data_IF_924707960010
#
_entry.id   IF_924707960010
#
_cell.length_a   1.000
_cell.length_b   1.000
_cell.length_c   1.000
_cell.angle_alpha   90.00
_cell.angle_beta   90.00
_cell.angle_gamma   90.00
#
_symmetry.space_group_name_H-M   'P 1'
#
loop_
_entity.id
_entity.type
_entity.pdbx_description
1 polymer ?
#
# COMPACT_ATOMS: atom_id res chain seq x y z
N UNK A 1 -14.36 -9.77 -4.15
CA UNK A 1 -15.04 -9.00 -4.72
C UNK A 1 -16.21 -7.69 -5.29
N UNK A 2 -16.36 -7.02 -4.33
CA UNK A 2 -17.19 -5.85 -4.02
C UNK A 2 -16.28 -5.29 -3.75
N UNK A 3 -15.12 -4.89 -3.34
CA UNK A 3 -14.37 -3.69 -3.57
C UNK A 3 -13.66 -3.51 -4.64
N UNK A 4 -13.18 -4.67 -5.51
CA UNK A 4 -13.20 -4.36 -7.05
C UNK A 4 -13.88 -3.95 -8.04
N UNK A 5 -15.39 -3.87 -7.86
CA UNK A 5 -16.07 -3.71 -8.73
C UNK A 5 -16.35 -1.94 -7.81
N UNK A 6 -16.20 -2.11 -6.77
CA UNK A 6 -16.07 -0.82 -5.97
C UNK A 6 -15.65 0.59 -6.76
N UNK A 7 -14.00 -0.42 -6.83
CA UNK A 7 -13.08 0.48 -7.22
C UNK A 7 -12.92 0.78 -9.26
N UNK A 8 -13.05 0.12 -9.51
CA UNK A 8 -13.51 -0.31 -11.23
C UNK A 8 -14.54 0.53 -11.49
N UNK A 9 -15.88 1.17 -11.04
CA UNK A 9 -16.77 2.08 -11.22
C UNK A 9 -16.27 3.24 -10.88
N UNK A 10 -14.70 3.68 -10.70
CA UNK A 10 -14.39 4.97 -10.43
C UNK A 10 -13.29 4.62 -11.99
N UNK A 11 -12.73 4.14 -12.42
CA UNK A 11 -11.64 4.49 -13.48
C UNK A 11 -11.70 2.76 -14.25
N UNK A 12 -11.17 2.98 -15.54
CA UNK A 12 -11.13 1.84 -16.45
C UNK A 12 -9.76 1.87 -16.54
N UNK A 13 -8.48 2.38 -15.77
CA UNK A 13 -7.31 1.90 -15.77
C UNK A 13 -7.16 0.50 -15.30
N UNK A 14 -6.17 -0.28 -15.87
CA UNK A 14 -6.01 -1.37 -15.51
C UNK A 14 -4.15 -1.20 -15.10
N UNK A 15 -4.43 -0.72 -13.71
CA UNK A 15 -2.84 -1.05 -13.19
C UNK A 15 -1.78 -2.34 -13.10
N UNK A 16 -0.88 -2.28 -13.65
CA UNK A 16 0.40 -3.63 -13.42
C UNK A 16 0.95 -3.69 -12.31
N UNK A 17 1.18 -2.64 -11.67
CA UNK A 17 1.95 -2.33 -10.79
C UNK A 17 1.49 -1.80 -9.23
N UNK A 18 1.39 -3.04 -8.13
CA UNK A 18 0.86 -2.01 -7.29
C UNK A 18 1.77 -1.94 -6.12
N UNK A 19 1.50 -0.12 -5.42
CA UNK A 19 2.50 0.35 -4.38
C UNK A 19 1.69 0.21 -2.80
N UNK A 20 2.30 0.01 -2.39
CA UNK A 20 2.05 -0.01 -0.57
C UNK A 20 3.04 1.45 -0.17
N UNK A 21 2.64 2.43 0.01
CA UNK A 21 3.25 3.88 0.36
C UNK A 21 3.44 3.59 2.30
N UNK A 22 4.50 3.68 2.59
CA UNK A 22 4.25 4.16 3.94
C UNK A 22 4.62 5.04 4.86
N UNK A 23 4.80 5.06 5.94
CA UNK A 23 5.00 6.36 6.42
C UNK A 23 6.29 7.26 5.89
N UNK A 24 5.65 8.78 5.32
CA UNK A 24 6.78 9.56 4.76
C UNK A 24 6.69 9.40 3.27
N UNK A 25 5.94 8.74 3.00
CA UNK A 25 6.10 8.24 1.29
C UNK A 25 4.88 8.43 0.42
N UNK A 26 4.14 8.94 1.27
CA UNK A 26 2.46 9.59 0.91
C UNK A 26 2.73 10.25 -0.40
N UNK A 27 3.56 11.13 -0.55
CA UNK A 27 3.75 12.03 -1.79
C UNK A 27 3.78 11.80 -3.03
N UNK A 28 4.47 10.22 -2.95
CA UNK A 28 4.47 9.55 -4.02
C UNK A 28 3.88 9.60 -4.96
N UNK A 29 2.14 9.75 -4.58
CA UNK A 29 1.45 9.12 -5.32
C UNK A 29 0.47 10.72 -5.48
N UNK A 30 1.06 11.68 -5.20
CA UNK A 30 0.47 12.83 -5.66
C UNK A 30 0.99 13.34 -6.97
N UNK A 31 2.25 12.51 -7.37
CA UNK A 31 2.56 13.03 -8.98
C UNK A 31 2.27 11.72 -9.83
N UNK A 32 0.96 11.25 -9.94
CA UNK A 32 0.62 10.91 -10.44
C UNK A 32 0.00 11.14 -11.98
N UNK A 33 0.02 10.60 -12.66
CA UNK A 33 -0.85 11.32 -14.13
C UNK A 33 -2.22 11.28 -14.00
N UNK A 34 -3.13 11.82 -14.77
CA UNK A 34 -4.28 10.96 -14.78
C UNK A 34 -5.17 10.40 -13.63
N UNK A 35 -4.75 10.66 -12.33
CA UNK A 35 -4.76 10.25 -11.01
C UNK A 35 -6.46 10.06 -10.51
N UNK A 36 -6.84 9.04 -10.31
CA UNK A 36 -8.31 8.94 -9.83
C UNK A 36 -8.03 8.45 -8.09
N UNK A 37 -9.08 8.93 -7.50
CA UNK A 37 -8.73 9.23 -5.94
C UNK A 37 -9.82 8.45 -4.87
N UNK A 38 -9.92 7.69 -4.62
CA UNK A 38 -10.62 6.65 -3.66
C UNK A 38 -10.86 6.56 -2.30
N UNK A 39 -10.73 7.26 -1.41
CA UNK A 39 -10.91 7.00 -0.18
C UNK A 39 -11.38 5.97 0.46
N UNK A 40 -10.86 5.37 1.28
CA UNK A 40 -10.65 3.91 2.13
C UNK A 40 -12.26 3.39 2.44
N UNK A 41 -12.71 4.69 3.19
CA UNK A 41 -13.83 4.48 3.55
C UNK A 41 -15.48 4.09 2.56
N UNK A 42 -15.33 4.61 1.35
CA UNK A 42 -15.75 4.20 0.22
C UNK A 42 -15.57 2.90 -0.50
N UNK A 43 -14.22 2.36 -0.19
CA UNK A 43 -14.23 1.16 -0.68
C UNK A 43 -14.76 -0.20 0.44
N UNK A 44 -15.30 -0.88 0.22
CA UNK A 44 -16.18 -2.47 1.22
C UNK A 44 -15.23 -3.18 1.60
N UNK A 45 -15.31 -3.68 2.88
CA UNK A 45 -14.35 -4.56 3.42
C UNK A 45 -12.62 -3.83 3.65
N UNK A 46 -12.57 -2.60 3.59
CA UNK A 46 -11.43 -2.34 3.23
C UNK A 46 -10.95 -1.54 4.69
N UNK A 47 -9.27 -1.89 5.50
CA UNK A 47 -9.01 -1.82 6.30
C UNK A 47 -8.93 0.01 6.93
N UNK A 48 -9.61 0.80 7.92
CA UNK A 48 -9.04 2.47 7.80
C UNK A 48 -7.86 2.52 8.62
N UNK A 49 -7.23 3.44 7.88
CA UNK A 49 -6.15 3.88 8.17
C UNK A 49 -5.96 5.03 9.81
N UNK A 50 -5.53 4.84 10.81
CA UNK A 50 -5.86 5.43 12.04
C UNK A 50 -4.46 6.28 12.21
N UNK A 51 -3.17 5.68 11.25
CA UNK A 51 -1.58 6.28 12.03
C UNK A 51 -1.40 7.45 10.96
N UNK A 52 -1.27 9.01 12.03
CA UNK A 52 -0.75 10.54 11.61
C UNK A 52 0.05 9.83 10.36
N UNK A 53 -0.49 10.75 9.33
CA UNK A 53 0.29 10.84 8.43
C UNK A 53 0.01 9.58 6.92
N UNK A 54 -1.25 9.05 7.57
CA UNK A 54 -1.55 7.91 6.31
C UNK A 54 -2.87 8.73 5.45
N UNK A 55 -2.87 9.56 4.63
CA UNK A 55 -4.40 10.00 3.82
C UNK A 55 -5.46 8.96 4.11
N UNK A 56 -5.27 7.96 3.87
CA UNK A 56 -5.81 6.83 4.13
C UNK A 56 -7.37 6.97 2.56
N UNK A 57 -6.01 6.85 0.94
CA UNK A 57 -7.38 6.71 0.05
C UNK A 57 -5.97 5.69 -0.71
N UNK A 58 -6.75 5.34 -1.51
CA UNK A 58 -6.04 4.72 -2.98
C UNK A 58 -6.17 5.53 -4.29
N UNK A 59 -5.05 5.43 -4.71
CA UNK A 59 -4.99 6.52 -5.87
C UNK A 59 -4.56 5.19 -7.20
N UNK A 60 -4.95 5.63 -8.24
CA UNK A 60 -4.81 4.68 -9.39
C UNK A 60 -4.12 6.03 -10.12
N UNK A 61 -3.55 5.70 -11.44
CA UNK A 61 -2.99 6.74 -12.30
C UNK A 61 -1.59 6.03 -13.09
N UNK A 62 -0.92 6.91 -13.58
CA UNK A 62 0.21 6.67 -14.26
C UNK A 62 1.24 7.50 -14.06
N UNK A 63 2.56 6.68 -13.20
CA UNK A 63 4.23 7.41 -13.19
C UNK A 63 4.78 6.22 -14.53
N UNK A 64 5.68 7.50 -14.51
CA UNK A 64 6.73 7.13 -15.78
C UNK A 64 6.14 6.18 -16.91
N UNK A 65 4.72 6.62 -17.58
CA UNK A 65 3.88 5.52 -18.30
C UNK A 65 3.34 4.47 -18.14
N UNK A 66 3.48 4.23 -16.89
CA UNK A 66 2.79 2.91 -16.57
C UNK A 66 1.88 3.06 -15.32
N UNK A 67 0.61 2.63 -15.56
CA UNK A 67 -0.19 2.45 -14.73
C UNK A 67 0.17 1.35 -13.53
N UNK A 68 -0.42 2.44 -12.29
CA UNK A 68 -0.26 2.22 -11.03
C UNK A 68 -1.38 1.85 -10.48
N UNK A 69 -0.92 1.17 -9.09
CA UNK A 69 -2.14 1.63 -8.13
C UNK A 69 -1.48 1.72 -7.07
N UNK A 70 -1.76 2.46 -5.99
CA UNK A 70 -1.12 3.12 -4.54
C UNK A 70 -1.74 3.37 -3.20
N UNK A 71 -1.60 2.36 -2.85
CA UNK A 71 -1.94 2.85 -1.14
C UNK A 71 -1.46 3.97 -0.59
N UNK A 72 -2.08 4.90 -0.20
CA UNK A 72 -1.19 6.11 0.47
C UNK A 72 -1.92 6.45 1.92
N UNK A 73 -1.14 5.22 2.14
CA UNK A 73 -0.92 4.91 3.51
C UNK A 73 -1.77 3.05 3.91
N UNK A 74 -1.14 2.59 4.82
CA UNK A 74 -1.81 1.30 5.42
C UNK A 74 -2.37 1.11 6.64
N UNK A 75 -2.70 -0.10 6.88
CA UNK A 75 -3.22 -0.78 8.53
C UNK A 75 -2.36 -1.70 8.70
N UNK A 76 -2.26 -1.42 10.22
CA UNK A 76 -1.22 -2.17 10.63
C UNK A 76 -1.76 -3.37 11.46
N UNK A 77 -0.78 -4.28 12.34
CA UNK A 77 -1.35 -5.03 13.13
C UNK A 77 -1.55 -4.62 14.20
N UNK A 78 -0.68 -3.68 14.94
CA UNK A 78 -0.88 -2.88 16.21
C UNK A 78 -2.03 -2.31 16.60
N UNK A 79 -2.80 -1.92 14.66
CA UNK A 79 -3.91 -0.72 15.16
C UNK A 79 -5.04 -2.08 15.55
N UNK A 80 -4.95 -3.48 15.24
CA UNK A 80 -5.97 -4.50 16.22
C UNK A 80 -6.74 -4.80 15.00
N UNK A 81 -6.26 -5.02 13.79
CA UNK A 81 -6.62 -5.87 12.44
C UNK A 81 -5.64 -7.07 12.18
N UNK A 82 -6.45 -7.78 11.55
CA UNK A 82 -5.86 -9.31 11.55
C UNK A 82 -5.13 -9.35 10.43
N UNK A 83 -3.99 -10.26 10.37
CA UNK A 83 -3.23 -10.56 9.11
C UNK A 83 -4.28 -10.31 7.83
N UNK A 84 -5.30 -11.03 7.66
CA UNK A 84 -6.49 -10.98 6.59
C UNK A 84 -6.64 -9.67 6.12
N UNK A 85 -7.15 -9.03 7.39
CA UNK A 85 -7.33 -7.81 6.93
C UNK A 85 -6.06 -6.69 6.42
N UNK A 86 -5.12 -6.35 6.53
CA UNK A 86 -4.01 -6.06 6.48
C UNK A 86 -3.39 -6.36 5.13
N UNK A 87 -3.96 -7.61 4.46
CA UNK A 87 -3.00 -8.21 3.20
C UNK A 87 -4.50 -8.19 2.45
N UNK A 88 -5.92 -7.91 2.41
CA UNK A 88 -7.05 -7.37 2.00
C UNK A 88 -6.31 -6.68 0.71
N UNK A 89 -5.94 -5.57 0.76
CA UNK A 89 -5.85 -4.19 -0.02
C UNK A 89 -4.50 -5.11 -1.35
N UNK A 90 -3.88 -6.45 -0.62
CA UNK A 90 -2.94 -6.40 -1.68
C UNK A 90 -3.74 -7.51 -2.65
N UNK A 91 -4.72 -8.30 -1.99
CA UNK A 91 -5.53 -9.22 -3.07
C UNK A 91 -6.43 -8.18 -3.88
N UNK A 92 -6.83 -7.51 -3.29
CA UNK A 92 -7.83 -6.31 -4.16
C UNK A 92 -6.78 -6.02 -5.19
N UNK A 93 -5.89 -5.80 -4.99
CA UNK A 93 -4.80 -4.96 -6.22
C UNK A 93 -4.30 -5.55 -7.21
N UNK A 94 -4.33 -7.21 -6.63
CA UNK A 94 -4.02 -8.15 -7.43
C UNK A 94 -5.32 -8.72 -8.52
N UNK A 95 -6.58 -8.75 -7.89
CA UNK A 95 -7.58 -8.60 -8.83
C UNK A 95 -8.04 -7.56 -9.70
N UNK A 96 -7.93 -6.20 -10.02
CA UNK A 96 -7.41 -5.14 -10.60
C UNK A 96 -6.47 -5.26 -12.22
N UNK A 97 -5.64 -6.07 -11.53
CA UNK A 97 -4.82 -6.32 -13.06
C UNK A 97 -2.67 -6.18 -12.13
N UNK A 98 -2.30 -6.21 -11.13
CA UNK A 98 -1.48 -5.50 -10.71
C UNK A 98 -0.70 -7.19 -10.96
N UNK A 99 0.59 -7.29 -11.17
CA UNK A 99 1.36 -8.38 -11.29
C UNK A 99 2.44 -7.92 -10.55
N UNK A 100 2.94 -6.87 -10.08
CA UNK A 100 4.25 -6.44 -9.22
C UNK A 100 3.88 -5.72 -8.34
N UNK A 101 4.22 -6.25 -7.04
CA UNK A 101 3.72 -5.29 -5.66
C UNK A 101 4.69 -4.35 -5.58
N UNK A 102 5.20 -3.54 -4.96
CA UNK A 102 6.14 -2.95 -4.22
C UNK A 102 5.87 -2.05 -2.72
N UNK A 103 6.38 -2.99 -1.83
CA UNK A 103 6.09 -2.70 -0.45
C UNK A 103 6.76 -1.58 -0.24
N UNK A 104 6.67 -0.59 0.36
CA UNK A 104 7.54 0.90 1.46
C UNK A 104 7.42 0.32 2.93
N UNK A 105 8.09 1.17 3.71
CA UNK A 105 8.16 0.93 4.92
C UNK A 105 9.28 2.33 5.44
N UNK A 106 8.89 2.98 6.83
CA UNK A 106 9.99 3.31 7.59
C UNK A 106 10.43 2.38 8.32
N UNK A 107 11.55 2.24 8.64
CA UNK A 107 12.10 1.15 9.35
C UNK A 107 13.37 2.40 10.11
N UNK A 108 13.88 1.47 11.58
CA UNK A 108 15.10 1.70 12.19
C UNK A 108 16.29 1.13 11.95
N UNK A 109 17.27 1.70 11.62
CA UNK A 109 18.47 0.92 11.00
C UNK A 109 19.75 0.15 12.26
N UNK A 110 19.04 -1.05 12.11
CA UNK A 110 20.41 -2.13 13.02
C UNK A 110 21.81 -1.98 12.27
N UNK A 111 21.97 -1.95 10.97
CA UNK A 111 23.52 -2.37 10.61
C UNK A 111 24.28 -0.49 10.72
N UNK A 112 25.30 -0.75 11.81
CA UNK A 112 26.12 0.45 11.42
C UNK A 112 26.34 1.04 10.47
N UNK A 113 26.71 0.35 9.35
CA UNK A 113 27.09 1.29 8.38
C UNK A 113 25.78 2.07 7.48
N UNK A 114 24.49 1.63 8.29
CA UNK A 114 23.09 2.98 7.74
C UNK A 114 23.35 4.15 8.10
N UNK A 115 22.64 5.14 6.80
CA UNK A 115 22.79 6.37 7.76
C UNK A 115 21.17 6.82 7.53
N UNK A 116 20.87 7.77 8.48
CA UNK A 116 19.35 8.33 8.33
C UNK A 116 19.37 8.86 7.10
N UNK A 117 17.78 8.51 6.51
CA UNK A 117 17.58 8.86 5.10
C UNK A 117 18.08 7.96 4.09
N UNK A 118 19.37 6.40 4.38
CA UNK A 118 19.09 5.59 3.26
C UNK A 118 17.53 5.20 2.71
N UNK A 119 18.12 4.44 1.60
CA UNK A 119 17.13 3.38 0.86
C UNK A 119 17.76 2.12 1.00
N UNK A 120 16.93 1.72 1.30
CA UNK A 120 17.60 0.05 1.75
C UNK A 120 17.04 -1.34 0.99
N UNK A 121 17.06 -1.68 -0.24
CA UNK A 121 16.50 -2.69 -0.63
C UNK A 121 16.39 -3.78 0.25
N UNK A 122 15.06 -4.46 0.40
CA UNK A 122 14.52 -5.52 1.31
C UNK A 122 14.94 -6.87 0.22
N UNK A 123 16.15 -7.54 0.98
CA UNK A 123 16.51 -8.95 0.33
C UNK A 123 16.07 -9.98 1.04
N UNK A 124 15.73 -9.97 1.92
CA UNK A 124 14.84 -10.94 2.65
C UNK A 124 14.28 -10.50 4.38
N UNK A 125 13.35 -11.13 5.04
CA UNK A 125 12.93 -10.70 5.82
C UNK A 125 12.99 -11.61 7.22
N UNK A 126 12.90 -11.15 8.33
CA UNK A 126 12.40 -12.36 9.82
C UNK A 126 10.78 -12.09 10.16
N UNK A 127 10.21 -12.76 10.05
CA UNK A 127 8.65 -12.90 10.74
C UNK A 127 8.78 -12.84 11.80
N UNK A 128 8.90 -12.40 12.91
CA UNK A 128 8.81 -12.62 14.08
C UNK A 128 7.79 -12.78 15.15
N UNK A 129 6.19 -11.90 14.63
CA UNK A 129 5.04 -11.59 15.09
C UNK A 129 4.54 -13.73 14.53
N UNK A 130 4.74 -13.98 13.61
CA UNK A 130 4.12 -15.33 12.90
C UNK A 130 5.04 -16.26 14.21
N UNK A 131 6.46 -16.33 13.81
CA UNK A 131 7.22 -17.11 14.96
C UNK A 131 6.84 -16.47 16.68
N UNK A 132 6.02 -15.98 17.01
CA UNK A 132 5.52 -16.07 18.45
C UNK A 132 4.11 -16.96 18.81
N UNK A 133 3.69 -17.71 17.26
CA UNK A 133 2.08 -18.43 17.43
C UNK A 133 1.10 -18.05 17.49
N UNK A 134 1.03 -16.07 16.94
CA UNK A 134 0.14 -15.22 16.79
C UNK A 134 -0.82 -15.89 15.19
#
# INVERSE_FOLDING_TARGET
MEAVQAIQAHTNLKPAIGLVLGSGLGGLADTFEERVVIPYDTIPNWPKSTVPGHQGQLVIGKIEGQTVVAQQGRAHLYEGYTPEQITFPVRVMHFLGAKTIILTNAAGGLNKSFNIGDVMIINDHIYFTGMAGL
#
